data_IF_088182512773
#
_entry.id   IF_088182512773
#
_cell.length_a   1.000
_cell.length_b   1.000
_cell.length_c   1.000
_cell.angle_alpha   90.00
_cell.angle_beta   90.00
_cell.angle_gamma   90.00
#
_symmetry.space_group_name_H-M   'P 1'
#
loop_
_entity.id
_entity.type
_entity.pdbx_description
1 polymer ?
#
# COMPACT_ATOMS: atom_id res chain seq x y z
N UNK A 1 31.10 -13.98 -5.45
CA UNK A 1 29.99 -14.49 -5.98
C UNK A 1 28.52 -13.80 -5.17
N UNK A 2 28.47 -12.11 -5.98
CA UNK A 2 27.37 -11.79 -5.13
C UNK A 2 26.28 -11.83 -5.94
N UNK A 3 25.39 -12.58 -5.39
CA UNK A 3 23.79 -12.42 -6.11
C UNK A 3 23.17 -11.25 -6.11
N UNK A 4 23.46 -10.56 -7.02
CA UNK A 4 23.05 -9.31 -7.67
C UNK A 4 21.26 -8.98 -7.80
N UNK A 5 20.48 -9.21 -6.77
CA UNK A 5 19.40 -9.56 -6.49
C UNK A 5 18.38 -8.84 -7.99
N UNK A 6 17.54 -8.71 -8.28
CA UNK A 6 16.71 -7.72 -9.31
C UNK A 6 16.46 -6.44 -8.89
N UNK A 7 16.84 -5.55 -9.13
CA UNK A 7 16.00 -4.06 -9.07
C UNK A 7 14.52 -4.46 -8.98
N UNK A 8 14.14 -5.14 -7.62
CA UNK A 8 11.83 -4.93 -7.80
C UNK A 8 11.63 -3.64 -7.95
N UNK A 9 11.08 -3.36 -9.16
CA UNK A 9 10.43 -2.18 -9.77
C UNK A 9 9.95 -1.51 -8.51
N UNK A 10 10.92 -0.15 -8.32
CA UNK A 10 10.73 0.84 -7.09
C UNK A 10 9.95 1.32 -7.03
N UNK A 11 8.62 0.80 -6.52
CA UNK A 11 8.14 1.46 -5.03
C UNK A 11 8.93 2.85 -4.54
N UNK A 12 9.14 3.92 -5.44
CA UNK A 12 9.72 5.29 -4.05
C UNK A 12 9.88 4.82 -2.82
N UNK A 13 10.88 4.97 -2.15
CA UNK A 13 11.32 4.94 -0.99
C UNK A 13 10.57 6.14 -0.28
N UNK A 14 10.66 7.40 -0.28
CA UNK A 14 9.89 8.33 -0.29
C UNK A 14 8.30 8.48 -0.42
N UNK A 15 7.80 7.85 -0.63
CA UNK A 15 6.55 7.41 -1.16
C UNK A 15 5.95 6.90 -0.02
N UNK A 16 6.98 5.90 0.64
CA UNK A 16 6.24 4.72 1.33
C UNK A 16 6.56 5.41 2.70
N UNK A 17 7.36 6.03 2.79
CA UNK A 17 7.53 6.63 4.08
C UNK A 17 6.47 7.98 4.51
N UNK A 18 6.47 8.45 3.57
CA UNK A 18 5.01 9.26 3.57
C UNK A 18 3.94 8.89 3.94
N UNK A 19 3.94 7.48 3.43
CA UNK A 19 2.21 6.95 3.60
C UNK A 19 2.38 6.25 5.04
N UNK A 20 3.63 5.77 5.50
CA UNK A 20 3.60 5.35 6.84
C UNK A 20 3.68 6.74 7.93
N UNK A 21 3.73 7.81 7.33
CA UNK A 21 3.77 8.52 8.58
C UNK A 21 1.82 9.16 8.32
N UNK A 22 1.55 9.20 7.17
CA UNK A 22 -0.12 9.74 7.29
C UNK A 22 -0.58 8.25 7.88
N UNK A 23 -0.18 7.05 7.61
CA UNK A 23 -0.97 6.04 8.59
C UNK A 23 -0.92 6.06 9.81
N UNK A 24 0.27 6.86 10.96
CA UNK A 24 0.61 6.90 12.04
C UNK A 24 0.65 8.32 12.89
N UNK A 25 -0.01 9.42 12.12
CA UNK A 25 0.19 10.33 12.49
C UNK A 25 -0.77 11.30 12.42
N UNK A 26 -2.15 11.15 11.45
CA UNK A 26 -3.14 11.58 11.09
C UNK A 26 -4.13 11.11 11.78
N UNK A 27 -5.49 12.03 11.99
CA UNK A 27 -6.21 11.38 12.69
C UNK A 27 -7.09 10.83 11.82
N UNK A 28 -7.32 10.82 10.55
CA UNK A 28 -7.81 10.29 9.59
C UNK A 28 -7.16 9.95 8.36
N UNK A 29 -6.35 8.93 9.09
CA UNK A 29 -5.44 7.98 7.78
C UNK A 29 -5.13 7.36 6.40
N UNK A 30 -6.93 7.24 6.80
CA UNK A 30 -7.62 6.76 5.06
C UNK A 30 -8.02 7.48 4.18
N UNK A 31 -9.38 8.32 4.74
CA UNK A 31 -9.20 9.77 3.79
C UNK A 31 -8.14 10.47 3.51
N UNK A 32 -7.03 10.49 3.83
CA UNK A 32 -5.95 10.78 3.23
C UNK A 32 -5.10 10.00 2.14
N UNK A 33 -5.20 8.81 2.60
CA UNK A 33 -4.67 7.46 1.68
C UNK A 33 -5.46 7.59 0.15
N UNK A 34 -7.18 8.43 -0.06
CA UNK A 34 -7.70 8.46 -1.01
C UNK A 34 -6.68 9.03 -2.07
N UNK A 35 -6.29 9.97 -1.81
CA UNK A 35 -5.52 11.35 -2.38
C UNK A 35 -4.17 10.02 -3.19
N UNK A 36 -4.09 9.41 -2.26
CA UNK A 36 -2.71 8.68 -3.07
C UNK A 36 -3.22 7.22 -3.93
N UNK A 37 -4.59 6.94 -4.48
CA UNK A 37 -5.04 5.80 -5.19
C UNK A 37 -4.17 5.44 -6.50
N UNK A 38 -3.79 6.80 -7.04
CA UNK A 38 -3.39 6.59 -8.61
C UNK A 38 -1.92 6.28 -8.10
N UNK A 39 -1.46 6.69 -7.45
CA UNK A 39 0.40 6.03 -7.01
C UNK A 39 -0.07 4.53 -6.36
N UNK A 40 -1.17 4.20 -5.83
CA UNK A 40 -0.89 2.43 -5.44
C UNK A 40 -1.54 1.75 -6.93
N UNK A 41 -1.95 2.61 -8.11
CA UNK A 41 -2.13 1.79 -9.31
C UNK A 41 -1.21 1.60 -10.14
N UNK A 42 -0.47 3.30 -9.98
CA UNK A 42 0.68 2.72 -11.04
C UNK A 42 1.57 2.04 -10.58
N UNK A 43 1.96 1.74 -9.24
CA UNK A 43 3.08 0.86 -8.33
C UNK A 43 2.09 0.15 -7.51
N UNK A 44 2.02 -0.75 -8.52
CA UNK A 44 1.38 -2.33 -7.75
C UNK A 44 2.19 -2.87 -6.81
N UNK A 45 3.39 -2.58 -6.39
CA UNK A 45 4.24 -3.23 -5.05
C UNK A 45 3.79 -2.23 -4.10
N UNK A 46 3.48 -1.39 -4.21
CA UNK A 46 3.88 -0.31 -3.06
C UNK A 46 2.94 -0.96 -1.41
N UNK A 47 2.05 -1.60 -1.73
CA UNK A 47 1.10 -2.49 -0.28
C UNK A 47 2.56 -3.24 0.24
N UNK A 48 3.24 -3.89 -0.32
CA UNK A 48 3.84 -4.71 0.30
C UNK A 48 5.13 -4.33 1.49
N UNK A 49 5.97 -3.05 0.35
CA UNK A 49 6.38 -2.50 1.76
C UNK A 49 5.79 -1.85 3.23
N UNK A 50 4.46 -1.43 3.05
CA UNK A 50 3.66 -0.54 3.86
C UNK A 50 3.31 -1.61 5.13
N UNK A 51 3.21 -3.33 4.25
CA UNK A 51 2.76 -3.75 5.09
C UNK A 51 3.72 -4.61 6.03
N UNK A 52 5.05 -4.94 5.48
CA UNK A 52 5.74 -4.80 6.12
C UNK A 52 6.81 -3.66 6.81
N UNK A 53 6.30 -2.61 7.19
CA UNK A 53 7.03 -1.75 7.85
C UNK A 53 6.77 -2.50 9.36
N UNK A 54 8.35 -2.07 9.93
CA UNK A 54 7.34 -2.47 11.68
C UNK A 54 7.37 -1.23 12.06
N UNK A 55 7.43 -0.29 11.74
CA UNK A 55 6.48 0.81 12.47
C UNK A 55 4.66 0.69 12.42
N UNK A 56 4.40 0.02 11.15
CA UNK A 56 2.76 -0.54 11.58
C UNK A 56 2.74 -1.86 11.48
N UNK A 57 3.67 -2.37 11.64
CA UNK A 57 3.53 -3.93 12.67
C UNK A 57 3.26 -3.88 14.39
N UNK A 58 3.65 -2.38 14.36
CA UNK A 58 3.36 -2.26 16.15
C UNK A 58 1.64 -1.91 16.15
N UNK A 59 1.05 -1.58 14.76
CA UNK A 59 -0.03 -0.83 15.15
C UNK A 59 -1.21 -1.89 14.38
N UNK A 60 -1.83 -3.36 14.70
CA UNK A 60 -2.08 -4.12 14.17
C UNK A 60 -3.75 -3.65 13.49
N UNK A 61 -4.23 -2.50 14.39
CA UNK A 61 -5.42 -2.14 13.77
C UNK A 61 -5.59 -1.60 12.93
N UNK A 62 -4.39 -0.56 12.56
CA UNK A 62 -4.08 0.27 11.21
C UNK A 62 -3.68 -0.54 10.24
N UNK A 63 -2.96 -1.74 10.34
CA UNK A 63 -2.51 -2.48 9.36
C UNK A 63 -3.89 -2.93 8.37
N UNK A 64 -4.70 -3.68 9.35
CA UNK A 64 -5.79 -4.29 9.08
C UNK A 64 -7.03 -3.06 8.31
N UNK A 65 -7.00 -2.01 9.02
CA UNK A 65 -7.64 -1.14 8.40
C UNK A 65 -6.97 -0.52 6.72
N UNK A 66 -5.70 -0.43 6.98
CA UNK A 66 -4.84 -0.42 5.59
C UNK A 66 -5.22 -1.53 4.59
N UNK A 67 -5.06 -2.86 4.99
CA UNK A 67 -5.40 -4.11 3.96
C UNK A 67 -6.93 -4.16 3.86
N UNK A 68 -8.22 -3.75 4.49
CA UNK A 68 -9.24 -3.30 4.10
C UNK A 68 -9.76 -2.04 3.37
N UNK A 69 -8.77 -1.20 3.43
CA UNK A 69 -9.13 -0.11 2.59
C UNK A 69 -8.00 -0.46 1.20
N UNK A 70 -7.25 -1.06 0.94
CA UNK A 70 -6.36 -1.26 0.22
C UNK A 70 -7.34 -2.38 -1.23
N UNK A 71 -8.36 -3.46 -0.40
CA UNK A 71 -9.22 -4.13 -1.26
C UNK A 71 -10.55 -3.44 -1.79
N UNK A 72 -10.52 -2.90 -1.07
CA UNK A 72 -11.79 -1.78 -1.58
C UNK A 72 -11.63 -0.79 -2.77
N UNK A 73 -10.36 -0.21 -2.15
CA UNK A 73 -10.15 0.76 -3.70
C UNK A 73 -9.40 0.81 -4.18
N UNK A 74 -8.54 -0.10 -4.41
CA UNK A 74 -7.35 -0.84 -4.76
C UNK A 74 -7.61 -2.07 -6.30
N UNK A 75 -9.10 -2.11 -6.33
CA UNK A 75 -9.72 -3.51 -6.93
C UNK A 75 -9.19 -3.13 -8.13
N UNK A 76 -7.85 -4.46 -8.67
CA UNK A 76 -7.30 -4.77 -9.49
C UNK A 76 -8.84 -5.53 -9.85
N UNK A 77 -8.94 -4.86 -10.64
CA UNK A 77 -9.97 -5.52 -12.17
C UNK A 77 -10.44 -6.79 -11.15
N UNK A 78 -11.55 -6.72 -10.14
CA UNK A 78 -12.74 -7.70 -10.35
C UNK A 78 -13.61 -7.32 -10.89
N UNK A 79 -13.28 -7.43 -12.69
CA UNK A 79 -14.27 -7.48 -13.84
C UNK A 79 -15.14 -8.74 -13.24
N UNK A 80 -16.66 -7.94 -12.94
CA UNK A 80 -17.58 -9.19 -12.84
C UNK A 80 -16.96 -10.35 -14.15
N UNK A 81 -17.30 -11.65 -13.34
CA UNK A 81 -17.09 -12.73 -15.07
C UNK A 81 -18.61 -12.23 -14.95
N UNK A 82 -18.86 -11.18 -16.44
CA UNK A 82 -20.39 -10.92 -16.67
C UNK A 82 -20.07 -12.92 -17.52
N UNK A 83 -21.30 -13.08 -17.64
CA UNK A 83 -21.99 -14.36 -18.58
C UNK A 83 -21.27 -15.32 -19.66
N UNK A 84 -20.96 -16.32 -18.95
CA UNK A 84 -21.03 -17.40 -20.06
C UNK A 84 -22.07 -18.43 -19.20
#
# INVERSE_FOLDING_TARGET
>A
MESVEPPAASATPQLVEVLTKILTTEKEPLQKLNSYIPHFSANSNLLLPLLSSMTLARMPTTLISLLNWSQAHLQASRSPLSSL
#
